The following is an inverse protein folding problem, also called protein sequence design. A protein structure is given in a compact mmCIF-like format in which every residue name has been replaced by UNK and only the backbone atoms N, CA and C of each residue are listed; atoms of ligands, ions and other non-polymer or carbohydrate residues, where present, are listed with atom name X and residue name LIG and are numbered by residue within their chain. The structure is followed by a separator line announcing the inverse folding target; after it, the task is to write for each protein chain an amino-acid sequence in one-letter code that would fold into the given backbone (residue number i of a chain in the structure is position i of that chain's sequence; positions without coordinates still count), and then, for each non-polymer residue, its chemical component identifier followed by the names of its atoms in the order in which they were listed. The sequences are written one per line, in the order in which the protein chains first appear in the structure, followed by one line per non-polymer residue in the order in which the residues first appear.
data_IF_234281715906
#
_entry.id   IF_234281715906
#
_cell.length_a   1.000
_cell.length_b   1.000
_cell.length_c   1.000
_cell.angle_alpha   90.00
_cell.angle_beta   90.00
_cell.angle_gamma   90.00
#
_symmetry.space_group_name_H-M   'P 1'
#
loop_
_entity.id
_entity.type
_entity.pdbx_description
1 polymer ?
#
# COMPACT_ATOMS: atom_id res chain seq x y z
N UNK A 1 -3.32 -5.01 13.54
CA UNK A 1 -3.17 -5.23 11.65
C UNK A 1 -2.22 -5.54 10.87
N UNK A 2 -2.75 -6.35 10.22
CA UNK A 2 -1.70 -6.73 9.19
C UNK A 2 -1.39 -6.00 8.16
N UNK A 3 0.23 -5.90 7.91
CA UNK A 3 0.68 -5.15 7.28
C UNK A 3 1.31 -5.97 6.35
N UNK A 4 1.47 -6.31 5.01
CA UNK A 4 2.51 -6.82 4.09
C UNK A 4 2.47 -5.69 2.93
N UNK A 5 3.77 -5.78 2.85
CA UNK A 5 4.53 -4.90 2.09
C UNK A 5 5.18 -5.59 0.68
N UNK A 6 6.04 -4.80 -0.16
CA UNK A 6 7.07 -5.48 -0.90
C UNK A 6 7.25 -3.29 -1.15
N UNK A 7 8.64 -3.68 -2.22
CA UNK A 7 8.81 -2.36 -3.21
C UNK A 7 7.55 -2.06 -4.91
N UNK A 8 6.99 -1.51 -4.92
CA UNK A 8 6.93 -1.33 -6.35
C UNK A 8 7.48 -2.06 -7.26
N UNK A 9 6.33 -2.65 -8.40
CA UNK A 9 6.67 -3.39 -9.26
C UNK A 9 5.56 -3.02 -10.86
N UNK A 10 6.38 -2.86 -11.92
CA UNK A 10 4.63 -2.45 -12.84
C UNK A 10 3.85 -3.75 -12.38
N UNK A 11 2.32 -2.69 -12.30
CA UNK A 11 1.49 -3.71 -12.72
C UNK A 11 1.17 -4.42 -10.93
N UNK A 12 1.78 -4.26 -10.28
CA UNK A 12 1.39 -4.58 -8.95
C UNK A 12 0.28 -4.21 -8.28
N UNK A 13 0.38 -3.21 -8.70
CA UNK A 13 -1.16 -2.77 -7.40
C UNK A 13 -2.62 -2.87 -8.78
N UNK A 14 -2.41 -3.08 -10.20
CA UNK A 14 -3.09 -3.42 -10.46
C UNK A 14 -3.88 -5.11 -10.40
N UNK A 15 -2.28 -5.88 -10.11
CA UNK A 15 -2.81 -7.29 -10.24
C UNK A 15 -3.57 -7.70 -8.90
N UNK A 16 -2.88 -6.40 -7.43
CA UNK A 16 -3.58 -6.90 -6.05
C UNK A 16 -4.93 -6.41 -6.42
N UNK A 17 -5.69 -5.11 -7.29
CA UNK A 17 -6.85 -4.90 -7.16
C UNK A 17 -7.93 -6.13 -7.52
N UNK A 18 -7.14 -6.50 -9.20
CA UNK A 18 -8.00 -7.33 -9.53
C UNK A 18 -8.20 -8.50 -8.93
N UNK A 19 -6.90 -9.42 -8.04
CA UNK A 19 -6.86 -10.71 -7.12
C UNK A 19 -8.16 -10.33 -6.19
N UNK A 20 -8.08 -8.92 -5.63
CA UNK A 20 -8.93 -8.81 -4.38
C UNK A 20 -10.28 -8.62 -4.82
N UNK A 21 -10.80 -8.34 -6.36
CA UNK A 21 -12.11 -8.14 -6.38
C UNK A 21 -12.10 -6.38 -6.01
N UNK A 22 -11.41 -5.82 -5.74
CA UNK A 22 -11.12 -4.25 -5.42
C UNK A 22 -11.42 -3.92 -3.78
N UNK A 23 -11.96 -5.30 -3.50
CA UNK A 23 -11.33 -4.90 -1.55
C UNK A 23 -10.63 -4.69 -1.07
N UNK A 24 -9.33 -5.20 -1.06
CA UNK A 24 -8.11 -5.18 -0.48
C UNK A 24 -7.64 -3.55 -0.21
N UNK A 25 -7.70 -3.06 0.89
CA UNK A 25 -7.09 -1.71 1.42
C UNK A 25 -5.20 -1.68 0.97
N UNK A 26 -5.19 -1.64 -0.48
CA UNK A 26 -3.98 -1.06 -1.22
C UNK A 26 -3.58 0.55 -1.10
N UNK A 27 -2.12 0.87 -0.36
CA UNK A 27 -1.83 2.06 -0.87
C UNK A 27 -0.38 2.11 -1.00
N UNK A 28 0.32 3.12 -1.51
CA UNK A 28 1.69 3.30 -1.86
C UNK A 28 2.30 4.12 -0.64
N UNK A 29 3.53 4.00 -0.26
CA UNK A 29 4.21 4.57 0.72
C UNK A 29 4.80 5.79 0.09
N UNK A 30 4.45 6.99 0.16
CA UNK A 30 5.29 8.22 -0.39
C UNK A 30 5.84 9.19 0.82
N UNK A 31 6.82 9.96 0.75
CA UNK A 31 6.68 10.91 1.91
C UNK A 31 7.07 10.53 3.28
N UNK A 32 7.09 9.15 3.62
CA UNK A 32 6.79 8.57 4.88
C UNK A 32 5.82 8.11 5.04
N UNK A 33 4.54 8.45 4.27
CA UNK A 33 3.36 8.43 4.62
C UNK A 33 2.66 7.41 3.61
N UNK A 34 1.70 6.28 4.49
CA UNK A 34 0.95 5.74 3.65
C UNK A 34 -0.36 6.20 2.63
N UNK A 35 -0.28 6.26 1.46
CA UNK A 35 -1.71 7.01 0.42
C UNK A 35 -2.38 6.19 -0.12
N UNK A 36 -3.46 6.31 0.04
CA UNK A 36 -4.59 5.15 -0.20
C UNK A 36 -4.27 5.36 -2.18
N UNK A 37 -4.73 4.38 -2.64
CA UNK A 37 -5.32 4.59 -4.31
C UNK A 37 -5.97 5.95 -4.42
N UNK A 38 -7.03 6.18 -3.42
CA UNK A 38 -7.85 7.40 -3.36
C UNK A 38 -6.67 9.18 -3.51
N UNK A 39 -5.54 8.70 -3.34
CA UNK A 39 -4.88 10.16 -2.87
C UNK A 39 -4.69 10.44 -1.24
N UNK A 40 -5.82 9.89 -0.98
CA UNK A 40 -5.64 10.51 0.51
C UNK A 40 -5.05 9.57 1.73
N UNK A 41 -4.13 10.49 2.21
CA UNK A 41 -3.15 10.06 3.30
C UNK A 41 -4.16 9.00 4.66
N UNK A 42 -3.23 8.11 4.91
CA UNK A 42 -3.60 7.15 5.88
C UNK A 42 -3.77 7.78 7.21
N UNK A 43 -3.26 8.14 7.73
CA UNK A 43 -2.82 9.10 8.77
C UNK A 43 -2.14 8.01 9.98
N UNK A 44 -1.81 6.76 9.65
CA UNK A 44 -1.41 5.67 10.06
C UNK A 44 0.34 5.81 10.03
N UNK A 45 0.79 5.12 11.47
CA UNK A 45 2.09 5.06 11.70
C UNK A 45 2.43 3.75 11.02
N UNK A 46 3.59 4.04 10.62
CA UNK A 46 4.54 2.83 9.40
C UNK A 46 4.93 2.20 10.81
N UNK A 47 4.64 0.49 10.31
CA UNK A 47 5.93 0.08 11.29
C UNK A 47 7.34 -0.05 10.38
N UNK A 48 8.11 -0.42 10.88
CA UNK A 48 9.49 -0.51 10.89
C UNK A 48 9.99 -1.06 9.82
N UNK A 49 10.85 -1.16 9.00
CA UNK A 49 11.44 -1.03 7.61
C UNK A 49 10.60 -1.19 6.05
N UNK A 50 9.45 -0.90 6.55
CA UNK A 50 8.54 -0.18 5.25
C UNK A 50 9.11 1.44 4.69
N UNK A 51 9.76 1.25 3.16
CA UNK A 51 10.00 2.31 2.75
C UNK A 51 9.53 2.99 1.70
N UNK A 52 9.72 4.43 1.40
CA UNK A 52 9.22 5.05 0.37
C UNK A 52 9.44 4.29 -0.96
N UNK A 53 8.31 4.02 -1.96
CA UNK A 53 7.71 3.06 -3.15
C UNK A 53 7.43 1.71 -2.89
N UNK A 54 6.82 1.68 -1.00
CA UNK A 54 6.23 0.19 -0.88
C UNK A 54 5.15 -0.21 -1.28
N UNK A 55 4.83 -0.66 -2.21
CA UNK A 55 2.85 -1.18 -2.03
C UNK A 55 2.65 -2.16 -0.87
N UNK A 56 1.73 -1.27 0.10
CA UNK A 56 1.26 -1.69 1.16
C UNK A 56 -0.52 -2.25 0.71
N UNK A 57 -0.45 -3.87 1.27
CA UNK A 57 -2.15 -4.46 1.77
C UNK A 57 -1.97 -3.89 3.14
N UNK A 58 -2.79 -3.31 3.29
CA UNK A 58 -3.35 -3.25 4.92
C UNK A 58 -4.89 -4.64 5.57
N UNK A 59 -4.42 -4.85 6.34
CA UNK A 59 -5.97 -5.50 7.07
C UNK A 59 -6.15 -5.16 8.50
#
# INVERSE_FOLDING_TARGET
RLWVWMPEVPGLVDALREQSGGSALIGTVTQGQLVWLSGVSAGLPLPAGIQNGDVVYLN
#
